data_IF_941622846762
#
_entry.id   IF_941622846762
#
_cell.length_a   1.000
_cell.length_b   1.000
_cell.length_c   1.000
_cell.angle_alpha   90.00
_cell.angle_beta   90.00
_cell.angle_gamma   90.00
#
_symmetry.space_group_name_H-M   'P 1'
#
loop_
_entity.id
_entity.type
_entity.pdbx_description
1 polymer ?
#
# COMPACT_ATOMS: atom_id res chain seq x y z
N UNK A 1 5.15 -6.33 11.16
CA UNK A 1 4.70 -5.68 9.77
C UNK A 1 3.82 -6.72 8.79
N UNK A 2 4.12 -8.04 8.68
CA UNK A 2 3.78 -8.63 7.65
C UNK A 2 1.57 -9.45 8.98
N UNK A 3 2.53 -9.18 9.94
CA UNK A 3 1.20 -9.80 10.83
C UNK A 3 -0.17 -8.46 11.12
N UNK A 4 0.40 -7.34 10.70
CA UNK A 4 -0.13 -6.18 10.67
C UNK A 4 -0.99 -5.90 9.33
N UNK A 5 -0.13 -6.29 8.04
CA UNK A 5 -1.29 -6.41 7.17
C UNK A 5 -2.28 -7.86 7.07
N UNK A 6 -1.67 -9.05 7.43
CA UNK A 6 -3.11 -10.00 7.76
C UNK A 6 -4.32 -8.91 8.20
N UNK A 7 -4.16 -8.23 9.53
CA UNK A 7 -5.33 -7.26 10.56
C UNK A 7 -5.97 -6.73 9.04
N UNK A 8 -5.39 -5.86 8.40
CA UNK A 8 -5.91 -4.97 7.51
C UNK A 8 -6.72 -5.76 6.59
N UNK A 9 -5.96 -6.90 5.59
CA UNK A 9 -6.49 -7.63 4.83
C UNK A 9 -8.03 -8.65 5.27
N UNK A 10 -7.97 -8.75 6.78
CA UNK A 10 -9.24 -9.61 7.44
C UNK A 10 -10.35 -8.75 7.41
N UNK A 11 -10.32 -7.17 6.88
CA UNK A 11 -11.39 -6.23 7.12
C UNK A 11 -11.70 -5.45 5.28
N UNK A 12 -10.43 -5.81 4.34
CA UNK A 12 -10.55 -5.22 2.89
C UNK A 12 -11.93 -5.57 2.89
N UNK A 13 -12.50 -4.72 1.72
CA UNK A 13 -13.68 -4.56 1.16
C UNK A 13 -13.05 -4.74 -0.91
N UNK A 14 -13.49 -6.13 -0.81
CA UNK A 14 -13.52 -6.85 -2.03
C UNK A 14 -14.27 -6.21 -3.40
N UNK A 15 -13.78 -6.16 -4.53
CA UNK A 15 -14.71 -5.37 -5.98
C UNK A 15 -15.82 -5.89 -5.92
N UNK A 16 -16.91 -5.22 -6.20
CA UNK A 16 -18.02 -5.93 -6.22
C UNK A 16 -19.00 -6.03 -5.05
N UNK A 17 -18.72 -6.31 -3.92
CA UNK A 17 -19.18 -6.16 -2.98
C UNK A 17 -20.06 -5.31 -2.26
N UNK A 18 -19.03 -4.07 -1.70
CA UNK A 18 -20.25 -3.15 -1.33
C UNK A 18 -20.49 -2.05 -2.64
N UNK A 19 -21.97 -2.06 -3.02
CA UNK A 19 -22.72 -1.17 -3.96
C UNK A 19 -22.98 0.07 -2.60
N UNK A 20 -22.18 1.06 -3.33
CA UNK A 20 -22.49 2.27 -3.36
C UNK A 20 -23.12 3.53 -4.05
N UNK A 21 -23.69 3.12 -5.38
CA UNK A 21 -24.31 3.55 -6.12
C UNK A 21 -24.50 2.78 -7.30
N UNK A 22 -25.92 2.85 -8.37
CA UNK A 22 -25.94 1.85 -9.20
C UNK A 22 -24.73 2.07 -9.89
N UNK A 23 -24.30 0.66 -9.75
CA UNK A 23 -23.06 0.06 -10.50
C UNK A 23 -21.77 0.98 -10.21
N UNK A 24 -21.95 1.57 -9.01
CA UNK A 24 -20.38 1.96 -8.32
C UNK A 24 -20.25 0.99 -7.05
N UNK A 25 -19.28 0.58 -6.90
CA UNK A 25 -18.18 -0.35 -5.73
C UNK A 25 -17.16 0.29 -5.14
N UNK A 26 -17.38 0.23 -3.76
CA UNK A 26 -16.40 0.52 -3.39
C UNK A 26 -15.35 -0.84 -2.56
N UNK A 27 -14.03 -0.59 -2.92
CA UNK A 27 -13.29 -1.53 -2.94
C UNK A 27 -11.88 -0.89 -1.80
N UNK A 28 -10.82 -1.74 -1.33
CA UNK A 28 -10.14 -1.32 -0.19
C UNK A 28 -8.41 -0.85 -1.90
N UNK A 29 -8.50 0.46 -2.12
CA UNK A 29 -7.70 0.49 -2.92
C UNK A 29 -6.50 0.33 -2.63
N UNK A 30 -5.63 0.54 -1.41
CA UNK A 30 -4.75 -0.19 -0.67
C UNK A 30 -4.88 0.01 0.85
N UNK A 31 -3.80 -0.93 0.93
CA UNK A 31 -3.59 -0.80 2.94
C UNK A 31 -2.03 -0.46 3.07
N UNK A 32 -1.96 0.02 3.96
CA UNK A 32 -0.38 0.85 4.62
C UNK A 32 -0.19 0.48 5.79
N UNK A 33 0.59 0.80 6.13
CA UNK A 33 1.22 0.67 7.80
C UNK A 33 2.18 1.80 7.85
N UNK A 34 2.98 2.24 8.88
CA UNK A 34 4.18 3.09 9.01
C UNK A 34 4.73 2.68 10.46
N UNK A 35 6.49 2.34 10.38
CA UNK A 35 7.16 1.94 11.42
C UNK A 35 7.87 3.18 12.09
N UNK A 36 6.88 3.91 12.58
CA UNK A 36 7.38 5.61 13.23
C UNK A 36 8.86 5.16 14.07
N UNK A 37 9.24 4.60 14.68
CA UNK A 37 10.74 4.39 15.11
C UNK A 37 11.71 4.61 14.19
N UNK A 38 11.32 4.41 12.72
CA UNK A 38 12.57 4.06 11.99
C UNK A 38 12.01 4.86 11.15
N UNK A 39 11.03 5.44 11.01
CA UNK A 39 10.80 6.12 9.86
C UNK A 39 10.38 5.47 8.24
N UNK A 40 9.54 4.18 8.44
CA UNK A 40 9.71 3.36 7.21
C UNK A 40 7.70 3.35 6.64
N UNK A 41 7.52 3.52 5.86
CA UNK A 41 6.32 3.63 5.20
C UNK A 41 6.17 2.38 4.53
N UNK A 42 5.49 1.33 4.76
CA UNK A 42 4.90 -0.10 4.02
C UNK A 42 3.64 0.43 3.09
N UNK A 43 3.44 -0.16 2.28
CA UNK A 43 2.55 -0.50 1.71
C UNK A 43 1.48 -1.30 0.35
N UNK A 44 0.61 -2.00 0.26
CA UNK A 44 -0.01 -2.91 -0.90
C UNK A 44 -0.87 -2.40 -1.37
N UNK A 45 -1.20 -2.65 -2.73
CA UNK A 45 -2.48 -2.07 -3.84
C UNK A 45 -3.56 -3.24 -4.09
N UNK A 46 -4.34 -3.09 -4.19
CA UNK A 46 -5.29 -3.83 -4.43
C UNK A 46 -5.11 -4.77 -5.57
N UNK A 47 -4.48 -4.17 -6.61
CA UNK A 47 -3.69 -5.42 -7.44
C UNK A 47 -2.62 -5.95 -7.04
N UNK A 48 -1.48 -5.26 -6.51
CA UNK A 48 -0.07 -6.41 -5.80
C UNK A 48 -0.33 -6.33 -4.51
N UNK A 49 -0.35 -7.49 -3.77
CA UNK A 49 0.05 -7.75 -3.04
C UNK A 49 1.29 -7.36 -2.25
N UNK A 50 2.64 -8.07 -2.90
CA UNK A 50 3.90 -7.84 -2.39
C UNK A 50 3.93 -6.33 -1.81
N UNK A 51 4.20 -6.22 -0.25
CA UNK A 51 4.80 -4.93 0.34
C UNK A 51 6.02 -3.99 -0.36
N UNK A 52 5.41 -2.92 -0.49
CA UNK A 52 6.57 -1.86 -1.03
C UNK A 52 6.93 -1.26 0.08
N UNK A 53 7.88 -0.71 -0.05
CA UNK A 53 8.73 -0.42 1.36
C UNK A 53 9.18 1.46 0.72
N UNK A 54 9.03 2.54 1.60
CA UNK A 54 9.23 3.84 1.49
C UNK A 54 9.96 4.55 2.62
N UNK A 55 11.42 4.44 2.78
CA UNK A 55 12.25 4.57 3.92
C UNK A 55 12.67 5.99 3.81
N UNK A 56 11.69 6.88 4.65
CA UNK A 56 12.01 8.27 4.68
C UNK A 56 13.56 8.83 5.14
N UNK A 57 14.52 8.24 5.63
CA UNK A 57 16.02 7.94 6.07
C UNK A 57 16.63 8.23 4.56
N UNK A 58 16.27 7.88 4.07
CA UNK A 58 17.31 7.79 2.49
C UNK A 58 16.73 8.71 1.93
N UNK A 59 16.09 9.47 2.20
CA UNK A 59 15.71 11.34 1.39
C UNK A 59 16.42 12.23 2.18
N UNK A 60 16.69 13.43 0.95
CA UNK A 60 16.94 14.67 2.24
C UNK A 60 16.22 14.90 2.70
N UNK A 61 15.99 15.15 4.16
CA UNK A 61 14.94 15.36 5.08
C UNK A 61 14.90 16.66 5.46
N UNK A 62 16.42 17.69 5.36
CA UNK A 62 16.49 18.86 5.04
C UNK A 62 15.95 19.90 3.66
N UNK A 63 15.31 18.71 2.71
CA UNK A 63 15.21 19.36 1.61
C UNK A 63 13.76 20.26 2.10
N UNK A 64 14.05 21.77 1.19
CA UNK A 64 12.80 22.28 1.02
C UNK A 64 11.26 21.56 -0.12
N UNK A 65 11.77 20.99 -1.12
CA UNK A 65 11.03 20.80 -2.21
C UNK A 65 10.38 19.11 -1.46
N UNK A 66 9.16 18.98 -2.22
CA UNK A 66 8.28 17.97 -1.53
C UNK A 66 8.99 16.64 -2.54
N UNK A 67 9.20 15.73 -1.64
CA UNK A 67 9.66 14.29 -2.30
C UNK A 67 8.43 13.63 -2.79
N UNK A 68 8.15 13.07 -4.00
CA UNK A 68 6.87 12.33 -4.30
C UNK A 68 7.20 10.97 -5.30
N UNK A 69 6.57 9.70 -4.84
CA UNK A 69 6.41 8.68 -4.94
C UNK A 69 4.81 8.01 -5.52
N UNK A 70 5.29 7.76 -7.08
CA UNK A 70 4.28 7.23 -7.72
C UNK A 70 3.70 5.97 -7.28
N UNK A 71 2.93 5.58 -6.99
CA UNK A 71 2.08 4.53 -6.27
C UNK A 71 2.79 2.96 -7.15
N UNK A 72 3.08 2.44 -6.79
CA UNK A 72 3.47 0.72 -7.43
C UNK A 72 2.13 -0.02 -7.07
N UNK A 73 1.26 -0.16 -8.57
CA UNK A 73 -0.20 -0.72 -8.19
C UNK A 73 0.04 -1.69 -9.89
N UNK A 74 1.09 -1.83 -10.28
CA UNK A 74 0.75 -2.97 -11.42
C UNK A 74 1.20 -4.51 -10.49
N UNK A 75 0.53 -5.08 -10.84
CA UNK A 75 1.00 -6.82 -10.02
C UNK A 75 2.65 -6.95 -10.84
N UNK A 76 3.43 -6.94 -9.49
CA UNK A 76 4.65 -8.00 -10.10
C UNK A 76 5.15 -8.94 -9.32
N UNK A 77 5.66 -10.28 -10.81
CA UNK A 77 5.65 -11.67 -10.45
C UNK A 77 7.47 -11.48 -9.96
N UNK A 78 7.39 -12.31 -8.93
CA UNK A 78 8.56 -13.04 -8.85
C UNK A 78 8.66 -14.21 -9.69
N UNK A 79 9.77 -14.68 -10.47
CA UNK A 79 10.09 -15.64 -11.30
C UNK A 79 10.84 -16.77 -10.10
N UNK A 80 10.79 -18.02 -9.69
CA UNK A 80 11.84 -18.62 -9.08
C UNK A 80 12.64 -19.58 -9.57
N UNK A 81 11.89 -19.55 -10.88
CA UNK A 81 13.07 -20.54 -11.83
C UNK A 81 12.50 -20.00 -13.78
#
# INVERSE_FOLDING_TARGET
MIPYFHILHSAEQQKGLDQVGPDFFEYTIYSDGTNLDKGIFYYTTYTDKQIKVVDMNKEDLDSKDLITFDMLTKTCFNYQN
#
